data_IF_207008316971
#
_entry.id   IF_207008316971
#
_cell.length_a   1.000
_cell.length_b   1.000
_cell.length_c   1.000
_cell.angle_alpha   90.00
_cell.angle_beta   90.00
_cell.angle_gamma   90.00
#
_symmetry.space_group_name_H-M   'P 1'
#
loop_
_entity.id
_entity.type
_entity.pdbx_description
1 polymer ?
#
# COMPACT_ATOMS: atom_id res chain seq x y z
N UNK A 1 10.03 -18.31 -19.13
CA UNK A 1 8.22 -18.52 -18.14
C UNK A 1 7.88 -16.92 -17.26
N UNK A 2 8.87 -16.32 -16.43
CA UNK A 2 7.96 -15.21 -15.63
C UNK A 2 8.00 -13.84 -16.70
N UNK A 3 9.04 -13.84 -17.84
CA UNK A 3 8.95 -12.77 -18.83
C UNK A 3 7.85 -13.22 -19.73
N UNK A 4 7.53 -14.22 -20.06
CA UNK A 4 6.48 -14.13 -21.19
C UNK A 4 5.13 -13.85 -20.53
N UNK A 5 4.79 -14.22 -18.88
CA UNK A 5 3.49 -13.89 -18.04
C UNK A 5 3.95 -12.41 -18.07
N UNK A 6 5.00 -11.50 -17.93
CA UNK A 6 4.82 -9.81 -17.96
C UNK A 6 4.48 -9.80 -19.55
N UNK A 7 4.73 -10.63 -20.29
CA UNK A 7 4.40 -9.88 -21.86
C UNK A 7 3.01 -9.92 -22.20
N UNK A 8 2.66 -11.04 -21.52
CA UNK A 8 1.02 -11.76 -21.74
C UNK A 8 0.18 -10.63 -20.61
N UNK A 9 0.75 -9.75 -19.75
CA UNK A 9 -0.13 -9.07 -18.90
C UNK A 9 0.13 -7.61 -19.18
N UNK A 10 1.25 -7.62 -19.80
CA UNK A 10 1.25 -6.08 -20.41
C UNK A 10 2.39 -5.82 -19.25
N UNK A 11 2.78 -5.94 -18.26
CA UNK A 11 3.47 -5.58 -17.12
C UNK A 11 5.08 -5.73 -17.68
N UNK A 12 5.96 -3.79 -17.35
CA UNK A 12 7.07 -4.24 -17.27
C UNK A 12 8.02 -4.85 -15.77
N UNK A 13 8.87 -5.80 -16.29
CA UNK A 13 9.51 -6.31 -15.21
C UNK A 13 10.95 -4.99 -14.56
N UNK A 14 10.85 -4.33 -13.08
CA UNK A 14 11.90 -3.78 -13.05
C UNK A 14 12.81 -4.75 -12.10
N UNK A 15 14.37 -4.44 -11.73
CA UNK A 15 14.80 -5.28 -11.40
C UNK A 15 15.83 -4.07 -10.73
N UNK A 16 16.34 -4.33 -9.53
CA UNK A 16 17.32 -3.55 -8.40
C UNK A 16 18.21 -3.83 -9.03
N UNK A 17 19.17 -3.11 -9.08
CA UNK A 17 20.67 -2.77 -9.32
C UNK A 17 21.01 -4.32 -8.28
N UNK A 18 22.68 -5.41 -8.54
CA UNK A 18 22.93 -6.31 -7.47
C UNK A 18 23.15 -5.37 -6.45
N UNK A 19 23.36 -5.62 -5.25
CA UNK A 19 23.76 -4.80 -4.21
C UNK A 19 22.95 -3.44 -3.87
N UNK A 20 22.49 -3.38 -4.27
CA UNK A 20 21.96 -1.97 -4.24
C UNK A 20 20.35 -1.87 -3.44
N UNK A 21 19.99 -2.03 -2.50
CA UNK A 21 19.09 -2.74 -1.45
C UNK A 21 17.78 -1.59 -1.61
N UNK A 22 18.72 0.02 -1.58
CA UNK A 22 17.81 1.02 -1.63
C UNK A 22 16.60 0.86 -2.66
N UNK A 23 17.16 0.47 -3.41
CA UNK A 23 15.81 0.34 -5.16
C UNK A 23 14.30 -0.26 -4.87
N UNK A 24 15.06 -0.72 -3.93
CA UNK A 24 13.52 -1.63 -3.11
C UNK A 24 12.64 -1.39 -2.01
N UNK A 25 13.56 -0.16 -1.35
CA UNK A 25 13.01 0.58 0.17
C UNK A 25 11.92 0.43 0.89
N UNK A 26 10.99 1.05 -0.23
CA UNK A 26 9.56 0.90 0.21
C UNK A 26 8.67 -0.69 0.70
N UNK A 27 9.14 -1.50 -0.40
CA UNK A 27 8.93 -3.00 0.04
C UNK A 27 9.55 -3.46 1.31
N UNK A 28 10.57 -3.38 1.63
CA UNK A 28 11.84 -3.40 2.45
C UNK A 28 11.23 -3.14 3.88
N UNK A 29 10.54 -2.02 3.89
CA UNK A 29 10.28 -1.13 4.57
C UNK A 29 8.72 -1.68 5.31
N UNK A 30 7.74 -1.56 4.39
CA UNK A 30 6.26 -2.73 4.75
C UNK A 30 6.50 -3.92 5.32
N UNK A 31 7.88 -4.64 4.75
CA UNK A 31 8.20 -6.13 5.12
C UNK A 31 8.73 -6.23 6.59
N UNK A 32 9.38 -4.99 6.98
CA UNK A 32 9.58 -5.04 8.34
C UNK A 32 8.84 -4.65 9.27
N UNK A 33 7.63 -3.70 8.94
CA UNK A 33 6.54 -3.52 9.62
C UNK A 33 5.71 -4.59 9.91
N UNK A 34 5.29 -5.19 8.63
CA UNK A 34 4.35 -7.14 8.82
C UNK A 34 5.25 -7.99 9.42
N UNK A 35 6.43 -7.71 9.40
CA UNK A 35 7.22 -8.88 10.57
C UNK A 35 7.19 -8.49 11.73
N UNK A 36 7.40 -7.00 11.86
CA UNK A 36 6.96 -6.38 13.65
C UNK A 36 5.56 -6.96 13.73
N UNK A 37 4.36 -6.62 13.56
CA UNK A 37 3.74 -6.86 13.55
C UNK A 37 2.88 -8.65 13.95
N UNK A 38 3.72 -9.30 12.95
CA UNK A 38 3.89 -10.92 13.15
C UNK A 38 4.31 -11.07 14.56
N UNK A 39 5.55 -10.57 15.12
CA UNK A 39 5.69 -10.40 16.13
C UNK A 39 4.91 -10.47 17.42
N UNK A 40 3.85 -9.41 17.45
CA UNK A 40 2.60 -9.46 18.23
C UNK A 40 1.76 -10.55 18.49
N UNK A 41 1.90 -11.44 17.57
CA UNK A 41 1.10 -12.43 17.66
C UNK A 41 1.61 -13.50 18.91
N UNK A 42 0.34 -14.11 19.98
CA UNK A 42 0.58 -14.99 20.55
C UNK A 42 1.69 -16.53 20.28
N UNK A 43 2.53 -16.76 20.97
CA UNK A 43 3.18 -18.27 21.04
C UNK A 43 2.30 -19.30 20.30
N UNK A 44 1.18 -19.34 20.51
CA UNK A 44 0.17 -20.16 20.23
C UNK A 44 -0.43 -20.08 18.78
N UNK A 45 -0.54 -18.70 18.42
CA UNK A 45 -0.77 -17.99 17.05
C UNK A 45 0.36 -17.53 15.92
N UNK A 46 1.75 -17.61 16.25
CA UNK A 46 2.53 -18.09 15.43
C UNK A 46 2.71 -19.18 14.75
N UNK A 47 2.93 -20.09 15.05
CA UNK A 47 2.85 -21.14 13.59
C UNK A 47 1.82 -21.36 12.83
N UNK A 48 0.54 -20.44 12.94
CA UNK A 48 -0.61 -19.96 12.49
C UNK A 48 -0.90 -18.72 11.98
N UNK A 49 0.28 -18.20 12.00
CA UNK A 49 0.11 -16.63 11.23
C UNK A 49 -0.31 -16.57 9.99
N UNK A 50 -0.47 -17.43 8.90
CA UNK A 50 -1.11 -17.50 8.16
C UNK A 50 -2.75 -17.23 8.24
N UNK A 51 -2.72 -17.48 8.85
CA UNK A 51 -4.69 -17.27 9.25
C UNK A 51 -4.87 -15.65 9.82
N UNK A 52 -3.66 -15.16 10.12
CA UNK A 52 -3.55 -13.80 10.78
C UNK A 52 -3.59 -12.60 10.07
N UNK A 53 -2.82 -13.04 8.86
CA UNK A 53 -1.88 -12.09 8.22
C UNK A 53 -2.94 -11.18 7.53
N UNK A 54 -4.23 -11.78 7.07
CA UNK A 54 -5.29 -10.63 6.43
C UNK A 54 -5.79 -9.77 7.45
N UNK A 55 -5.70 -10.08 8.82
CA UNK A 55 -5.99 -9.33 9.68
C UNK A 55 -5.29 -8.14 10.07
N UNK A 56 -3.88 -8.77 10.17
CA UNK A 56 -2.93 -7.92 10.22
C UNK A 56 -2.53 -6.84 9.21
N UNK A 57 -2.48 -7.47 7.77
CA UNK A 57 -2.82 -6.58 6.57
C UNK A 57 -3.75 -5.55 6.92
N UNK A 58 -5.13 -5.90 7.19
CA UNK A 58 -6.37 -4.75 7.54
C UNK A 58 -5.72 -3.81 8.53
N UNK A 59 -5.46 -4.51 9.39
CA UNK A 59 -4.88 -2.92 10.59
C UNK A 59 -3.34 -2.26 10.14
N UNK A 60 -2.77 -2.54 9.38
CA UNK A 60 -1.95 -1.91 8.50
C UNK A 60 -2.40 -1.04 7.77
N UNK A 61 -3.16 -1.22 6.86
CA UNK A 61 -3.60 -0.45 6.08
C UNK A 61 -4.86 0.82 6.51
N UNK A 62 -5.17 0.35 7.39
CA UNK A 62 -6.38 1.39 8.71
C UNK A 62 -5.60 1.98 9.71
N UNK A 63 -4.55 1.61 9.93
CA UNK A 63 -3.45 2.63 10.64
C UNK A 63 -2.90 3.97 9.94
N UNK A 64 -3.20 5.22 10.63
CA UNK A 64 -2.34 6.26 10.02
C UNK A 64 -0.36 5.96 10.06
N UNK A 65 -0.43 6.14 9.12
CA UNK A 65 0.96 6.03 8.18
C UNK A 65 2.25 7.77 8.63
N UNK A 66 2.78 7.51 9.92
CA UNK A 66 3.51 8.60 10.23
C UNK A 66 3.97 9.74 8.90
N UNK A 67 4.30 9.59 7.66
CA UNK A 67 4.98 10.53 6.57
C UNK A 67 4.02 10.73 6.11
N UNK A 68 2.76 10.12 5.68
CA UNK A 68 1.40 10.62 4.78
C UNK A 68 0.40 11.08 5.52
N UNK A 69 0.85 10.62 7.07
CA UNK A 69 -0.65 11.29 8.31
C UNK A 69 -2.39 11.04 7.74
N UNK A 70 -1.92 9.97 7.02
CA UNK A 70 -3.30 9.07 6.34
C UNK A 70 -2.86 7.59 6.53
N UNK A 71 -4.47 7.27 6.38
CA UNK A 71 -4.18 5.53 6.63
C UNK A 71 -4.15 5.13 4.72
N UNK A 72 -3.41 3.78 4.45
CA UNK A 72 -3.56 3.04 3.39
C UNK A 72 -4.63 3.28 2.69
N UNK A 73 -5.60 2.26 3.15
CA UNK A 73 -6.51 2.21 3.16
C UNK A 73 -7.61 3.54 2.24
N UNK A 74 -7.40 4.91 2.63
CA UNK A 74 -8.10 6.09 2.78
C UNK A 74 -7.13 6.36 1.47
N UNK A 75 -5.52 6.14 1.50
CA UNK A 75 -5.38 7.16 0.00
C UNK A 75 -5.70 5.91 -0.94
N UNK A 76 -5.97 4.84 -1.10
CA UNK A 76 -6.34 3.72 -2.14
C UNK A 76 -8.06 4.37 -2.32
N UNK A 77 -8.63 3.96 -2.15
CA UNK A 77 -10.16 4.39 -1.87
C UNK A 77 -10.36 5.57 -1.71
N UNK A 78 -10.11 6.44 -1.19
CA UNK A 78 -10.87 7.46 -0.91
C UNK A 78 -11.55 7.65 0.33
N UNK A 79 -11.51 6.54 0.93
CA UNK A 79 -12.92 6.17 2.09
C UNK A 79 -12.60 5.04 3.24
N UNK A 80 -12.79 6.17 4.16
CA UNK A 80 -12.16 4.82 5.78
C UNK A 80 -12.95 3.44 5.64
N UNK A 81 -12.68 2.56 5.36
CA UNK A 81 -13.35 1.06 5.52
C UNK A 81 -14.30 1.50 6.97
N UNK A 82 -15.38 0.69 6.65
CA UNK A 82 -16.72 0.61 8.00
C UNK A 82 -16.30 -0.10 8.63
N UNK A 83 -15.65 -0.12 10.33
CA UNK A 83 -15.48 -1.11 11.14
C UNK A 83 -16.81 -1.65 11.40
N UNK A 84 -17.00 -2.73 12.03
CA UNK A 84 -17.81 -3.35 12.74
C UNK A 84 -17.85 -2.80 14.10
N UNK A 85 -17.13 -2.72 14.83
CA UNK A 85 -17.08 -1.57 15.70
C UNK A 85 -17.88 -0.17 15.57
N UNK A 86 -17.94 0.57 14.90
CA UNK A 86 -18.39 1.93 14.07
C UNK A 86 -19.83 1.63 14.00
N UNK A 87 -20.14 0.05 13.24
CA UNK A 87 -21.39 0.01 13.39
C UNK A 87 -22.45 -0.22 14.93
N UNK A 88 -21.55 -0.96 16.15
CA UNK A 88 -21.61 -0.94 17.29
C UNK A 88 -21.95 0.47 18.02
N UNK A 89 -20.61 1.34 17.65
CA UNK A 89 -21.16 2.52 17.95
C UNK A 89 -21.93 3.55 17.50
N UNK A 90 -22.73 2.92 16.74
CA UNK A 90 -23.53 4.09 16.01
C UNK A 90 -23.09 5.30 15.14
N UNK A 91 -21.72 5.34 14.44
CA UNK A 91 -20.58 5.82 14.01
C UNK A 91 -21.09 5.65 12.86
N UNK A 92 -21.46 4.76 11.97
CA UNK A 92 -21.79 4.31 10.82
C UNK A 92 -22.55 5.29 10.30
N UNK A 93 -21.88 6.64 9.57
CA UNK A 93 -23.22 7.28 9.39
C UNK A 93 -23.31 6.84 7.52
N UNK A 94 -24.61 6.93 7.39
CA UNK A 94 -25.37 6.36 6.24
C UNK A 94 -24.48 7.66 5.30
N UNK A 95 -24.67 8.73 5.57
CA UNK A 95 -24.35 9.68 4.60
C UNK A 95 -22.72 9.51 4.25
N UNK A 96 -22.18 9.53 2.81
CA UNK A 96 -21.02 9.38 2.21
C UNK A 96 -20.42 10.80 2.82
N UNK A 97 -19.02 10.35 3.60
CA UNK A 97 -18.14 11.26 3.17
C UNK A 97 -18.15 12.51 2.78
N UNK A 98 -18.68 13.79 2.90
CA UNK A 98 -17.93 15.08 2.24
C UNK A 98 -17.13 14.79 1.03
N UNK A 99 -17.83 14.50 -0.20
CA UNK A 99 -16.41 14.32 -1.25
C UNK A 99 -15.18 15.43 -0.98
N UNK A 100 -14.30 15.65 -0.04
CA UNK A 100 -13.32 15.90 -0.11
C UNK A 100 -12.42 16.47 -1.05
N UNK A 101 -12.85 17.81 -1.38
CA UNK A 101 -12.22 18.33 -2.59
C UNK A 101 -10.73 18.03 -2.81
N UNK A 102 -9.81 18.10 -1.58
CA UNK A 102 -8.52 18.28 -1.28
C UNK A 102 -8.27 16.42 -1.45
N UNK A 103 -8.82 15.42 -1.72
CA UNK A 103 -8.48 14.14 -1.84
C UNK A 103 -8.65 13.64 -3.17
N UNK A 104 -9.68 14.25 -4.43
CA UNK A 104 -9.05 15.09 -5.58
C UNK A 104 -8.24 15.46 -5.98
N UNK A 105 -7.96 16.82 -5.64
CA UNK A 105 -6.36 17.37 -6.18
C UNK A 105 -5.28 16.39 -5.75
N UNK A 106 -5.40 15.62 -4.36
CA UNK A 106 -4.33 14.78 -3.77
C UNK A 106 -3.95 13.71 -4.74
N UNK A 107 -5.27 13.00 -4.99
CA UNK A 107 -4.96 11.52 -6.00
C UNK A 107 -4.61 12.58 -7.44
N UNK A 108 -5.46 13.60 -7.91
CA UNK A 108 -4.91 13.92 -9.30
C UNK A 108 -3.29 14.53 -9.01
N UNK A 109 -2.84 14.94 -8.64
CA UNK A 109 -1.33 15.95 -7.92
C UNK A 109 -0.42 14.22 -8.01
N UNK A 110 -0.98 13.27 -7.48
CA UNK A 110 -0.05 12.38 -6.93
C UNK A 110 0.13 11.04 -8.07
N UNK A 111 -1.17 11.38 -8.76
CA UNK A 111 -0.83 10.52 -10.24
C UNK A 111 0.04 11.55 -11.31
N UNK A 112 -0.06 12.76 -11.42
CA UNK A 112 0.93 13.75 -11.94
C UNK A 112 2.17 13.20 -11.63
N UNK A 113 2.67 13.23 -10.57
CA UNK A 113 3.68 12.93 -10.15
C UNK A 113 4.74 11.53 -10.14
N UNK A 114 3.44 10.58 -10.05
CA UNK A 114 3.63 9.49 -10.55
C UNK A 114 3.97 9.01 -12.10
N UNK A 115 3.08 9.79 -12.82
CA UNK A 115 3.15 9.34 -14.19
C UNK A 115 4.94 10.45 -14.80
N UNK A 116 4.69 11.72 -13.83
CA UNK A 116 6.13 11.95 -14.40
C UNK A 116 7.88 11.38 -14.45
N UNK A 117 7.69 10.90 -12.99
CA UNK A 117 8.54 9.93 -12.68
C UNK A 117 8.76 8.78 -13.27
N UNK A 118 7.58 8.22 -13.59
CA UNK A 118 7.77 7.62 -14.70
C UNK A 118 8.02 7.71 -16.11
N UNK A 119 7.86 8.72 -16.73
CA UNK A 119 8.34 9.08 -18.05
C UNK A 119 9.58 9.57 -17.98
N UNK A 120 10.67 9.76 -16.81
CA UNK A 120 11.73 10.31 -16.88
C UNK A 120 12.65 8.81 -16.48
N UNK A 121 12.08 7.91 -15.67
CA UNK A 121 12.28 6.54 -15.49
C UNK A 121 12.88 6.19 -16.41
N UNK A 122 11.71 5.96 -17.88
CA UNK A 122 11.66 5.23 -19.02
C UNK A 122 12.12 5.93 -19.74
N UNK A 123 12.97 7.35 -19.60
CA UNK A 123 13.73 8.37 -20.50
C UNK A 123 15.04 7.54 -20.88
N UNK A 124 15.12 7.18 -19.05
CA UNK A 124 17.17 6.95 -18.47
C UNK A 124 17.55 5.70 -19.08
N UNK A 125 15.97 5.07 -18.98
CA UNK A 125 16.36 3.23 -19.16
C UNK A 125 16.71 2.77 -20.67
N UNK A 126 15.97 4.18 -21.57
CA UNK A 126 16.31 4.04 -22.96
C UNK A 126 17.70 4.90 -23.78
N UNK A 127 18.23 5.20 -23.23
CA UNK A 127 19.97 5.76 -22.94
C UNK A 127 20.98 4.90 -22.20
N UNK A 128 20.56 3.31 -21.88
CA UNK A 128 21.72 2.36 -21.61
C UNK A 128 21.40 1.12 -22.38
#
# INVERSE_FOLDING_TARGET
MIQDLCNLYGTKKSQTTPYHPEGNGVCEHFNRTLLSLLGTLEEGQKPRWTEYISELVFMYNNTMHSSTRQTPSYLLFGRHPRLPLDAMLGMASEQPPPQTDWVRRWLFRSHQKLSFAHQKAAEKLEVV
#
